data_IF_860854742869
#
_entry.id   IF_860854742869
#
_cell.length_a   1.000
_cell.length_b   1.000
_cell.length_c   1.000
_cell.angle_alpha   90.00
_cell.angle_beta   90.00
_cell.angle_gamma   90.00
#
_symmetry.space_group_name_H-M   'P 1'
#
loop_
_entity.id
_entity.type
_entity.pdbx_description
1 polymer ?
#
# COMPACT_ATOMS: atom_id res chain seq x y z
N UNK A 1 -39.77 -11.14 42.02
CA UNK A 1 -39.97 -11.36 41.20
C UNK A 1 -38.90 -10.05 40.78
N UNK A 2 -37.86 -10.67 40.78
CA UNK A 2 -36.50 -9.51 40.52
C UNK A 2 -36.23 -8.90 39.21
N UNK A 3 -36.71 -7.66 39.24
CA UNK A 3 -36.64 -7.29 37.46
C UNK A 3 -35.52 -6.88 37.35
N UNK A 4 -34.74 -7.37 36.37
CA UNK A 4 -33.72 -7.22 35.56
C UNK A 4 -33.54 -5.93 34.66
N UNK A 5 -33.21 -4.73 35.12
CA UNK A 5 -33.31 -2.99 34.48
C UNK A 5 -31.42 -3.87 33.40
N UNK A 6 -32.16 -3.65 32.76
CA UNK A 6 -31.03 -3.95 31.00
C UNK A 6 -30.55 -2.34 31.00
N UNK A 7 -29.38 -2.33 31.43
CA UNK A 7 -28.46 -1.63 31.09
C UNK A 7 -28.31 -1.01 29.72
N UNK A 8 -28.56 0.04 29.25
CA UNK A 8 -29.10 0.25 27.74
C UNK A 8 -26.96 0.86 27.18
N UNK A 9 -26.46 0.10 26.15
CA UNK A 9 -25.55 0.06 25.94
C UNK A 9 -24.82 1.77 25.43
N UNK A 10 -23.63 1.85 26.10
CA UNK A 10 -23.13 3.56 25.59
C UNK A 10 -22.79 3.15 24.08
N UNK A 11 -22.25 4.34 23.60
CA UNK A 11 -22.67 4.96 22.25
C UNK A 11 -21.02 4.78 21.82
N UNK A 12 -21.16 3.40 21.35
CA UNK A 12 -19.88 2.64 20.42
C UNK A 12 -19.41 4.42 19.89
N UNK A 13 -17.94 4.53 19.49
CA UNK A 13 -17.57 5.57 19.01
C UNK A 13 -16.89 4.40 18.14
N UNK A 14 -17.99 4.78 16.79
CA UNK A 14 -17.23 3.85 15.78
C UNK A 14 -15.95 4.62 14.80
N UNK A 15 -14.72 3.68 14.62
CA UNK A 15 -13.88 4.43 14.31
C UNK A 15 -13.95 4.34 12.72
N UNK A 16 -13.32 5.67 12.21
CA UNK A 16 -13.90 6.39 11.01
C UNK A 16 -12.66 5.14 9.82
N UNK A 17 -13.49 4.83 8.88
CA UNK A 17 -13.19 4.04 7.35
C UNK A 17 -11.57 4.95 7.10
N UNK A 18 -10.42 3.81 6.80
CA UNK A 18 -9.63 4.31 5.97
C UNK A 18 -9.37 5.45 5.39
N UNK A 19 -10.26 5.37 4.21
CA UNK A 19 -10.71 6.27 3.43
C UNK A 19 -11.15 7.58 3.59
N UNK A 20 -11.66 7.48 4.49
CA UNK A 20 -12.15 9.14 5.86
C UNK A 20 -10.79 9.41 6.10
N UNK A 21 -10.05 8.67 6.97
CA UNK A 21 -9.25 8.77 7.76
C UNK A 21 -7.73 10.28 6.39
N UNK A 22 -7.88 8.97 5.29
CA UNK A 22 -6.29 9.96 4.58
C UNK A 22 -7.51 11.18 4.08
N UNK A 23 -7.96 11.27 3.59
CA UNK A 23 -9.57 12.01 3.05
C UNK A 23 -8.88 13.43 4.03
N UNK A 24 -9.30 13.78 5.47
CA UNK A 24 -9.09 14.57 6.30
C UNK A 24 -7.76 14.42 6.15
N UNK A 25 -6.77 14.21 6.30
CA UNK A 25 -5.19 14.29 6.30
C UNK A 25 -4.65 14.87 5.16
N UNK A 26 -5.57 14.24 3.96
CA UNK A 26 -4.74 15.60 2.74
C UNK A 26 -5.50 16.63 2.53
N UNK A 27 -6.84 17.28 3.62
CA UNK A 27 -7.08 18.36 3.42
C UNK A 27 -6.18 19.00 4.53
N UNK A 28 -5.86 18.49 5.66
CA UNK A 28 -5.03 18.69 6.76
C UNK A 28 -3.51 19.68 6.10
N UNK A 29 -3.04 18.43 5.63
CA UNK A 29 -1.87 19.08 5.12
C UNK A 29 -1.67 19.78 3.61
N UNK A 30 -3.16 19.91 2.88
CA UNK A 30 -3.07 20.84 2.06
C UNK A 30 -2.87 22.23 3.08
N UNK A 31 -3.78 22.73 4.07
CA UNK A 31 -4.05 23.58 4.56
C UNK A 31 -2.66 24.23 5.18
N UNK A 32 -1.73 22.76 5.80
CA UNK A 32 -0.78 23.18 6.47
C UNK A 32 0.33 24.13 5.20
N UNK A 33 0.15 23.89 4.13
CA UNK A 33 1.33 24.38 3.07
C UNK A 33 1.20 25.77 2.66
N UNK A 34 0.14 26.24 3.38
CA UNK A 34 -0.13 27.56 3.57
C UNK A 34 1.12 28.48 4.73
N UNK A 35 1.37 27.50 5.74
CA UNK A 35 2.14 27.98 6.90
C UNK A 35 3.75 27.68 6.64
N UNK A 36 4.17 26.69 5.96
CA UNK A 36 5.25 25.49 5.81
C UNK A 36 5.72 25.85 4.63
N UNK A 37 6.63 27.07 4.60
CA UNK A 37 8.03 27.31 3.65
C UNK A 37 8.94 25.48 3.24
N UNK A 38 9.16 25.75 1.77
CA UNK A 38 9.19 24.04 1.26
C UNK A 38 11.52 24.65 1.72
N UNK A 39 11.67 23.05 2.74
CA UNK A 39 13.14 23.03 2.76
C UNK A 39 13.79 22.28 1.74
N UNK A 40 15.03 22.49 1.49
CA UNK A 40 15.93 21.43 0.73
C UNK A 40 17.06 21.03 1.34
N UNK A 41 17.50 19.75 1.33
CA UNK A 41 18.69 19.36 1.51
C UNK A 41 19.46 18.10 0.28
N UNK A 42 20.88 19.12 0.01
CA UNK A 42 21.78 18.37 -0.84
C UNK A 42 21.65 16.76 -0.24
N UNK A 43 21.60 16.55 -1.41
CA UNK A 43 22.01 14.99 -1.51
C UNK A 43 23.43 14.77 -2.05
N UNK A 44 24.23 13.95 -1.21
CA UNK A 44 25.53 13.21 -1.53
C UNK A 44 25.51 12.31 -1.72
N UNK A 45 26.10 11.77 -3.24
CA UNK A 45 26.39 10.48 -3.24
C UNK A 45 27.84 9.66 -3.16
N UNK A 46 27.77 8.78 -1.63
CA UNK A 46 28.82 8.28 -1.47
C UNK A 46 28.74 7.18 -1.53
N UNK A 47 30.10 6.87 -2.31
CA UNK A 47 30.07 5.29 -2.87
C UNK A 47 30.84 4.46 -1.79
N UNK A 48 29.39 3.31 -1.56
CA UNK A 48 30.18 2.87 -0.51
C UNK A 48 30.50 1.11 -1.07
N UNK A 49 32.17 1.18 -0.72
CA UNK A 49 32.26 -0.28 -1.53
C UNK A 49 32.23 -0.97 -0.25
N UNK A 50 31.27 -2.20 -0.36
CA UNK A 50 31.51 -3.55 0.47
C UNK A 50 31.12 -4.61 -0.28
N UNK A 51 32.09 -5.51 0.11
CA UNK A 51 32.54 -6.39 -0.96
C UNK A 51 32.65 -6.80 -1.96
N UNK A 52 33.33 -5.89 -3.15
CA UNK A 52 34.09 -5.77 -3.92
C UNK A 52 32.88 -5.58 -4.81
N UNK A 53 31.65 -4.88 -4.92
CA UNK A 53 30.77 -4.00 -5.47
C UNK A 53 30.50 -3.03 -5.23
N UNK A 54 30.69 -2.13 -6.23
CA UNK A 54 30.10 -0.48 -5.65
C UNK A 54 28.13 0.01 -5.63
N UNK A 55 27.84 0.39 -4.34
CA UNK A 55 26.80 0.53 -4.63
C UNK A 55 26.65 1.85 -3.78
N UNK A 56 25.70 2.83 -5.13
CA UNK A 56 25.78 3.93 -4.69
C UNK A 56 24.93 4.57 -3.77
N UNK A 57 24.46 4.72 -3.00
CA UNK A 57 23.58 5.32 -1.63
C UNK A 57 23.75 6.58 -1.38
N UNK A 58 22.20 7.21 -2.44
CA UNK A 58 22.26 8.60 -2.20
C UNK A 58 21.99 8.95 -1.03
N UNK A 59 22.54 9.61 -0.04
CA UNK A 59 23.09 10.03 1.73
C UNK A 59 22.45 11.33 1.47
N UNK A 60 21.48 11.95 2.36
CA UNK A 60 21.00 12.91 2.41
C UNK A 60 22.10 13.83 3.62
N UNK A 61 22.79 14.80 3.15
CA UNK A 61 23.73 15.52 4.30
C UNK A 61 22.87 16.26 5.02
N UNK A 62 22.78 15.73 6.38
CA UNK A 62 22.11 16.22 7.51
C UNK A 62 22.22 17.96 7.76
N UNK A 63 23.40 18.15 7.40
CA UNK A 63 23.79 19.62 8.16
C UNK A 63 23.31 20.76 6.34
N UNK A 64 23.07 20.37 5.26
CA UNK A 64 22.58 21.29 4.13
C UNK A 64 21.32 21.71 3.87
N UNK A 65 20.52 21.75 5.20
CA UNK A 65 19.08 22.35 4.81
C UNK A 65 19.14 23.82 4.68
N UNK A 66 18.91 24.21 3.75
CA UNK A 66 18.54 25.57 3.35
C UNK A 66 16.48 25.60 2.99
N UNK A 67 16.26 26.62 3.84
CA UNK A 67 14.96 27.18 2.87
C UNK A 67 14.87 27.66 1.26
N UNK A 68 14.18 26.92 1.01
CA UNK A 68 14.49 27.28 -1.41
C UNK A 68 13.77 29.30 -1.07
N UNK A 69 14.44 29.73 -1.38
CA UNK A 69 14.40 31.29 -1.60
C UNK A 69 14.31 31.54 -3.28
N UNK A 70 13.03 32.54 -3.90
CA UNK A 70 13.12 32.25 -4.97
C UNK A 70 13.83 33.16 -5.57
N UNK A 71 14.08 33.77 -6.41
CA UNK A 71 14.81 35.04 -7.42
C UNK A 71 14.40 36.14 -6.48
N UNK A 72 13.64 36.72 -5.91
CA UNK A 72 13.34 37.68 -4.78
C UNK A 72 13.58 37.93 -3.64
N UNK A 73 14.80 36.91 -2.99
CA UNK A 73 14.97 37.02 -1.71
C UNK A 73 13.51 36.48 -0.78
N UNK A 74 12.57 35.79 -1.00
CA UNK A 74 11.39 35.47 -0.18
C UNK A 74 11.13 33.84 -0.01
N UNK A 75 10.87 33.56 0.80
CA UNK A 75 10.92 31.85 1.51
C UNK A 75 9.73 31.66 -0.05
N UNK A 76 9.78 30.37 -0.83
CA UNK A 76 9.46 29.93 -1.77
C UNK A 76 7.84 29.02 -0.86
N UNK A 77 6.87 29.61 -0.82
CA UNK A 77 5.86 28.25 -0.58
C UNK A 77 5.05 27.77 -1.48
N UNK A 78 5.06 26.49 -1.83
CA UNK A 78 4.21 25.29 -2.35
C UNK A 78 2.99 25.06 -1.63
N UNK A 79 2.08 25.95 -2.14
CA UNK A 79 0.58 26.03 -1.63
C UNK A 79 0.07 25.34 -2.85
N UNK A 80 -0.33 23.68 -2.06
CA UNK A 80 -1.69 22.77 -2.65
C UNK A 80 -2.86 23.48 -3.28
N UNK A 81 -3.30 23.61 -5.03
CA UNK A 81 -3.97 24.09 -5.23
C UNK A 81 -5.20 22.97 -5.50
N UNK A 82 -6.52 23.56 -5.14
CA UNK A 82 -7.25 22.52 -5.15
C UNK A 82 -7.44 21.84 -6.34
N UNK A 83 -7.97 22.33 -7.29
CA UNK A 83 -7.59 21.93 -8.83
C UNK A 83 -6.50 22.43 -9.57
N UNK A 84 -5.64 21.56 -10.12
CA UNK A 84 -4.78 21.97 -11.57
C UNK A 84 -4.89 20.83 -12.41
N UNK A 85 -4.66 21.33 -13.76
CA UNK A 85 -4.51 20.63 -15.18
C UNK A 85 -3.09 20.49 -16.00
N UNK A 86 -1.57 21.08 -15.08
CA UNK A 86 -0.94 20.93 -15.38
C UNK A 86 0.14 20.05 -14.80
N UNK A 87 1.23 19.28 -15.87
CA UNK A 87 2.11 18.24 -15.48
C UNK A 87 3.00 17.76 -14.28
N UNK A 88 2.93 19.37 -14.02
CA UNK A 88 4.13 19.79 -12.75
C UNK A 88 3.74 19.11 -11.44
N UNK A 89 2.74 19.01 -10.72
CA UNK A 89 2.10 18.94 -9.67
C UNK A 89 0.45 18.66 -9.40
N UNK A 90 0.32 17.86 -8.45
CA UNK A 90 -1.12 17.47 -8.56
C UNK A 90 -1.61 18.49 -7.55
N UNK A 91 -3.20 18.41 -7.99
CA UNK A 91 -3.82 19.30 -6.98
C UNK A 91 -4.41 18.38 -6.07
N UNK A 92 -5.04 19.13 -4.75
CA UNK A 92 -5.39 18.22 -3.90
C UNK A 92 -7.09 17.07 -4.67
N UNK A 93 -7.41 17.15 -5.70
CA UNK A 93 -8.37 16.37 -6.16
C UNK A 93 -8.01 16.19 -6.83
N UNK A 94 -6.87 15.95 -7.45
CA UNK A 94 -6.04 15.56 -8.82
C UNK A 94 -5.52 14.08 -7.21
N UNK A 95 -4.60 14.63 -6.61
CA UNK A 95 -4.04 13.49 -5.85
C UNK A 95 -4.01 12.33 -5.67
N UNK A 96 -5.21 11.84 -5.17
CA UNK A 96 -5.70 10.34 -5.24
C UNK A 96 -5.48 9.23 -6.88
N UNK A 97 -6.27 10.42 -7.77
CA UNK A 97 -5.67 9.74 -9.31
C UNK A 97 -4.41 9.49 -9.80
N UNK A 98 -3.56 10.43 -9.39
CA UNK A 98 -1.95 10.38 -9.71
C UNK A 98 -1.53 9.44 -8.59
N UNK A 99 -1.83 9.30 -7.29
CA UNK A 99 -1.46 8.24 -6.48
C UNK A 99 -1.86 7.12 -7.22
N UNK A 100 -2.89 6.77 -8.02
CA UNK A 100 -3.11 5.46 -8.49
C UNK A 100 -2.51 5.34 -9.33
N UNK A 101 -1.76 5.95 -10.29
CA UNK A 101 -1.08 5.92 -11.73
C UNK A 101 0.21 6.27 -11.33
N UNK A 102 0.53 6.80 -10.44
CA UNK A 102 2.13 6.68 -9.89
C UNK A 102 3.15 6.23 -9.55
N UNK A 103 3.58 5.84 -9.76
CA UNK A 103 4.65 4.71 -9.66
C UNK A 103 5.78 3.95 -10.59
N UNK A 104 5.82 3.10 -10.38
CA UNK A 104 6.81 2.08 -11.37
C UNK A 104 5.94 0.62 -11.69
N UNK A 105 6.14 -0.08 -12.93
CA UNK A 105 5.21 -0.85 -13.61
C UNK A 105 4.88 -2.26 -12.73
N UNK A 106 5.33 -2.28 -11.33
CA UNK A 106 4.69 -2.92 -10.39
C UNK A 106 4.64 -2.14 -8.83
N UNK A 107 4.59 -1.45 -9.03
CA UNK A 107 4.53 -0.59 -8.03
C UNK A 107 3.37 0.67 -7.77
N UNK A 108 2.54 0.64 -8.42
CA UNK A 108 1.25 1.52 -8.92
C UNK A 108 0.13 1.00 -8.51
N UNK A 109 -1.03 1.57 -7.89
CA UNK A 109 -2.35 1.14 -7.74
C UNK A 109 -2.82 0.01 -8.33
N UNK A 110 -2.71 0.74 -9.67
CA UNK A 110 -3.39 0.04 -10.92
C UNK A 110 -2.80 -0.83 -10.82
N UNK A 111 -1.39 -1.02 -10.59
CA UNK A 111 -1.09 -2.38 -11.27
C UNK A 111 -1.48 -3.93 -10.19
N UNK A 112 -1.60 -3.65 -9.29
CA UNK A 112 -2.24 -4.20 -8.15
C UNK A 112 -3.76 -4.31 -8.44
N UNK A 113 -4.11 -3.45 -8.81
CA UNK A 113 -6.09 -3.95 -9.36
C UNK A 113 -6.05 -5.28 -10.45
N UNK A 114 -5.22 -4.57 -11.52
CA UNK A 114 -5.34 -5.21 -12.80
C UNK A 114 -4.72 -6.84 -12.27
N UNK A 115 -3.94 -6.77 -11.79
CA UNK A 115 -3.46 -7.78 -11.31
C UNK A 115 -4.66 -8.64 -10.37
N UNK A 116 -5.39 -8.13 -9.67
CA UNK A 116 -6.82 -8.22 -9.02
C UNK A 116 -7.85 -8.83 -9.71
N UNK A 117 -7.94 -8.04 -10.78
CA UNK A 117 -8.57 -8.39 -12.11
C UNK A 117 -8.23 -9.46 -12.93
N UNK A 118 -7.43 -9.74 -13.23
CA UNK A 118 -6.69 -10.97 -14.05
C UNK A 118 -6.43 -12.16 -13.39
N UNK A 119 -6.46 -12.05 -12.06
CA UNK A 119 -6.39 -13.20 -11.06
C UNK A 119 -7.98 -13.68 -10.89
N UNK A 120 -9.01 -12.34 -10.22
CA UNK A 120 -10.01 -12.23 -9.74
C UNK A 120 -11.26 -12.77 -11.52
N UNK A 121 -10.46 -12.41 -12.14
CA UNK A 121 -11.28 -13.14 -13.91
C UNK A 121 -10.85 -14.81 -13.90
N UNK A 122 -9.70 -14.93 -14.15
CA UNK A 122 -9.27 -16.18 -14.30
C UNK A 122 -9.76 -17.32 -13.38
N UNK A 123 -9.86 -17.08 -12.15
CA UNK A 123 -10.24 -17.75 -10.55
C UNK A 123 -12.13 -17.97 -11.28
N UNK A 124 -12.86 -16.78 -11.55
CA UNK A 124 -13.86 -17.00 -11.88
C UNK A 124 -14.38 -17.75 -12.73
N UNK A 125 -13.94 -17.95 -13.90
CA UNK A 125 -14.02 -18.69 -15.01
C UNK A 125 -13.58 -20.59 -14.89
N UNK A 126 -12.80 -20.50 -13.90
CA UNK A 126 -11.88 -21.74 -12.87
C UNK A 126 -13.03 -21.89 -11.93
N UNK A 127 -13.79 -21.90 -11.16
CA UNK A 127 -14.71 -21.52 -10.15
C UNK A 127 -15.92 -21.87 -10.93
N UNK A 128 -16.31 -21.24 -12.04
CA UNK A 128 -17.78 -21.29 -12.93
C UNK A 128 -17.90 -22.70 -13.45
N UNK A 129 -16.38 -23.32 -13.99
CA UNK A 129 -16.33 -24.64 -14.45
C UNK A 129 -16.43 -25.76 -13.82
N UNK A 130 -16.19 -25.49 -12.88
CA UNK A 130 -16.50 -26.34 -11.81
C UNK A 130 -14.76 -27.84 -11.84
N UNK A 131 -14.00 -26.85 -12.48
CA UNK A 131 -12.70 -27.31 -12.59
C UNK A 131 -12.23 -27.37 -11.48
N UNK A 132 -12.12 -26.95 -10.44
CA UNK A 132 -11.43 -26.61 -9.31
C UNK A 132 -11.89 -27.90 -8.20
N UNK A 133 -13.17 -28.37 -8.41
CA UNK A 133 -14.33 -29.61 -7.66
C UNK A 133 -13.54 -30.62 -8.26
N UNK A 134 -13.98 -30.51 -9.10
CA UNK A 134 -13.11 -32.03 -10.34
C UNK A 134 -12.27 -32.13 -10.15
N UNK A 135 -10.81 -31.33 -10.12
CA UNK A 135 -9.67 -32.15 -10.30
C UNK A 135 -9.42 -31.95 -8.42
N UNK A 136 -9.82 -31.24 -7.66
CA UNK A 136 -9.89 -31.81 -6.15
C UNK A 136 -10.20 -33.27 -5.95
N UNK A 137 -11.26 -33.82 -6.48
CA UNK A 137 -12.19 -34.98 -6.47
C UNK A 137 -11.46 -35.69 -7.02
N UNK A 138 -10.41 -35.38 -8.02
CA UNK A 138 -9.35 -36.68 -8.60
C UNK A 138 -8.17 -36.61 -8.07
N UNK A 139 -7.67 -35.57 -7.08
CA UNK A 139 -6.91 -35.74 -6.07
C UNK A 139 -6.19 -36.64 -5.41
N UNK A 140 -7.78 -36.39 -4.77
CA UNK A 140 -8.54 -37.30 -3.46
C UNK A 140 -8.53 -38.97 -3.98
N UNK A 141 -9.29 -38.91 -5.09
CA UNK A 141 -9.33 -40.46 -5.51
C UNK A 141 -7.87 -41.01 -5.50
N UNK A 142 -6.76 -40.36 -6.21
CA UNK A 142 -5.13 -40.70 -6.41
C UNK A 142 -4.23 -40.83 -5.39
N UNK A 143 -4.35 -40.28 -4.35
CA UNK A 143 -3.94 -40.41 -3.05
C UNK A 143 -4.43 -40.81 -1.85
N UNK A 144 -6.12 -41.30 -2.21
CA UNK A 144 -6.55 -42.71 -1.08
C UNK A 144 -5.93 -44.20 -1.52
N UNK A 145 -5.44 -44.14 -2.41
CA UNK A 145 -4.40 -45.46 -2.82
C UNK A 145 -3.45 -45.33 -2.13
N UNK A 146 -2.54 -44.23 -2.22
CA UNK A 146 -1.38 -44.07 -1.30
C UNK A 146 -1.28 -43.84 0.05
N UNK A 147 -2.28 -43.23 0.52
CA UNK A 147 -2.64 -43.05 1.75
C UNK A 147 -2.33 -43.77 2.93
N UNK A 148 -2.97 -45.09 2.57
CA UNK A 148 -3.19 -46.10 3.77
C UNK A 148 -1.26 -46.36 3.51
N UNK A 149 -0.78 -46.72 2.84
CA UNK A 149 0.89 -46.67 2.56
C UNK A 149 1.53 -45.78 3.44
N UNK A 150 1.21 -44.54 2.86
CA UNK A 150 2.15 -42.95 3.59
C UNK A 150 1.95 -43.02 4.92
N UNK A 151 0.46 -43.08 5.64
CA UNK A 151 0.21 -43.40 6.96
C UNK A 151 1.12 -44.02 7.81
N UNK A 152 0.99 -44.94 6.98
CA UNK A 152 1.48 -47.05 7.80
C UNK A 152 3.18 -46.25 7.59
N UNK A 153 3.73 -45.81 6.27
CA UNK A 153 5.04 -45.51 6.60
C UNK A 153 5.65 -44.26 7.11
N UNK A 154 4.57 -43.13 7.58
CA UNK A 154 5.00 -41.89 8.29
C UNK A 154 5.08 -42.32 9.60
N UNK A 155 3.89 -42.78 10.16
CA UNK A 155 3.70 -43.68 11.89
C UNK A 155 4.58 -44.46 12.08
N UNK A 156 5.21 -45.27 11.05
CA UNK A 156 6.74 -46.32 11.87
C UNK A 156 7.62 -45.62 11.38
N UNK A 157 8.23 -44.60 10.64
CA UNK A 157 9.60 -43.34 10.78
C UNK A 157 9.33 -42.85 12.09
N UNK A 158 7.91 -42.68 13.02
CA UNK A 158 8.01 -41.70 14.01
C UNK A 158 8.00 -42.64 15.39
N UNK A 159 8.47 -44.01 15.11
CA UNK A 159 8.68 -44.52 16.81
C UNK A 159 9.23 -45.31 16.83
#
# INVERSE_FOLDING_TARGET
MSVVTESKPARKWAMPDTLVIIFFVAILTSIATWVVPVGMFDSQEVQYQVDGQTKTRKVVDPHSFRIVTNEAGEAQYHRVQFFTTGDERPGLMNFPFEGLTSGSKFGTAVGIIMFMLVIGGAFGIVMRTGTVDNGILALIRHTRVTKFYLFRCCLFSFR
#
